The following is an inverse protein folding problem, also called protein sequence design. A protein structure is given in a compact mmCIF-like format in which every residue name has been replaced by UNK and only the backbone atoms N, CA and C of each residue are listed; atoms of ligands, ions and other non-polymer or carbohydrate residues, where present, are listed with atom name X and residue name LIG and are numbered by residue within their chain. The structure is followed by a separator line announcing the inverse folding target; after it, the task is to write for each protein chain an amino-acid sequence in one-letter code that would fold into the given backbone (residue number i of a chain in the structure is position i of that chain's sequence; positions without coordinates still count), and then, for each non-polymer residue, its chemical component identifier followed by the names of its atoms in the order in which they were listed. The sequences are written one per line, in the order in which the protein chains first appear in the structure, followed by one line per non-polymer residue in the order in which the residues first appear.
data_IF_788849255659
#
_entry.id   IF_788849255659
#
_cell.length_a   1.000
_cell.length_b   1.000
_cell.length_c   1.000
_cell.angle_alpha   90.00
_cell.angle_beta   90.00
_cell.angle_gamma   90.00
#
_symmetry.space_group_name_H-M   'P 1'
#
loop_
_entity.id
_entity.type
_entity.pdbx_description
1 polymer ?
#
# COMPACT_ATOMS: atom_id res chain seq x y z
N UNK A 1 102.42 8.87 -58.46
CA UNK A 1 101.76 10.61 -58.32
C UNK A 1 99.66 9.58 -59.56
N UNK A 2 98.72 9.45 -58.61
CA UNK A 2 98.48 9.93 -57.34
C UNK A 2 96.75 9.91 -57.81
N UNK A 3 95.98 9.41 -56.91
CA UNK A 3 94.60 9.88 -56.25
C UNK A 3 93.28 9.78 -57.19
N UNK A 4 91.93 9.35 -57.74
CA UNK A 4 91.28 8.83 -56.09
C UNK A 4 90.18 7.48 -57.11
N UNK A 5 89.78 7.01 -56.01
CA UNK A 5 88.85 6.64 -55.66
C UNK A 5 87.53 6.43 -56.60
N UNK A 6 86.70 5.14 -56.46
CA UNK A 6 85.70 4.71 -55.65
C UNK A 6 84.25 5.16 -56.01
N UNK A 7 83.34 4.73 -56.30
CA UNK A 7 81.83 4.68 -56.33
C UNK A 7 81.79 3.56 -57.03
N UNK A 8 80.93 2.84 -56.20
CA UNK A 8 80.54 1.16 -56.52
C UNK A 8 79.71 1.32 -55.29
N UNK A 9 78.57 1.43 -55.04
CA UNK A 9 78.07 0.92 -54.18
C UNK A 9 76.14 1.63 -53.79
N UNK A 10 75.43 0.75 -54.05
CA UNK A 10 73.97 0.93 -53.38
C UNK A 10 73.40 2.09 -53.47
N UNK A 11 72.32 1.15 -55.03
CA UNK A 11 71.10 1.88 -55.15
C UNK A 11 70.04 0.88 -54.55
N UNK A 12 69.84 1.03 -53.50
CA UNK A 12 68.58 0.17 -52.46
C UNK A 12 68.37 0.41 -50.69
N UNK A 13 68.05 1.86 -50.75
CA UNK A 13 67.50 2.20 -49.61
C UNK A 13 65.97 2.87 -49.91
N UNK A 14 65.66 2.51 -49.05
CA UNK A 14 63.99 3.08 -48.53
C UNK A 14 62.66 3.56 -49.56
N UNK A 15 62.22 2.50 -50.42
CA UNK A 15 60.84 2.30 -50.50
C UNK A 15 60.25 2.41 -49.83
N UNK A 16 60.07 2.45 -48.11
CA UNK A 16 59.08 2.14 -47.12
C UNK A 16 57.74 2.73 -47.76
N UNK A 17 56.92 2.10 -48.08
CA UNK A 17 55.65 2.53 -47.96
C UNK A 17 55.37 3.05 -46.75
N UNK A 18 55.54 4.69 -46.33
CA UNK A 18 55.11 5.35 -45.55
C UNK A 18 53.24 5.42 -45.52
N UNK A 19 52.65 3.97 -45.32
CA UNK A 19 51.37 3.95 -44.98
C UNK A 19 51.41 4.76 -43.93
N UNK A 20 50.68 5.55 -44.44
CA UNK A 20 49.65 6.85 -43.59
C UNK A 20 48.51 5.85 -43.72
N UNK A 21 48.39 5.35 -42.54
CA UNK A 21 47.33 4.93 -41.54
C UNK A 21 46.68 5.84 -41.46
N UNK A 22 45.79 6.56 -42.61
CA UNK A 22 44.56 7.79 -42.13
C UNK A 22 43.82 6.69 -40.69
N UNK A 23 44.04 6.49 -39.55
CA UNK A 23 43.13 6.20 -38.96
C UNK A 23 41.75 7.22 -38.94
N UNK A 24 40.81 6.63 -39.70
CA UNK A 24 39.83 6.86 -40.06
C UNK A 24 38.91 6.34 -38.17
N UNK A 25 38.83 7.77 -37.48
CA UNK A 25 38.17 7.77 -36.42
C UNK A 25 36.98 7.06 -36.48
N UNK A 26 36.25 6.15 -36.06
CA UNK A 26 35.03 5.79 -36.06
C UNK A 26 34.46 6.33 -35.27
N UNK A 27 33.81 7.43 -36.35
CA UNK A 27 32.40 8.41 -35.40
C UNK A 27 31.47 7.18 -35.12
N UNK A 28 31.23 7.09 -33.60
CA UNK A 28 30.04 6.83 -32.94
C UNK A 28 28.48 6.91 -34.24
N UNK A 29 28.12 6.49 -34.80
CA UNK A 29 26.64 6.20 -35.34
C UNK A 29 26.13 6.90 -34.91
N UNK A 30 25.31 8.04 -34.91
CA UNK A 30 24.86 9.09 -34.57
C UNK A 30 23.46 8.85 -34.89
N UNK A 31 22.73 8.75 -33.97
CA UNK A 31 21.35 8.76 -34.31
C UNK A 31 20.00 9.67 -34.17
N UNK A 32 18.81 10.34 -35.33
CA UNK A 32 17.99 11.33 -34.60
C UNK A 32 17.03 11.27 -35.05
N UNK A 33 16.04 11.38 -34.63
CA UNK A 33 14.35 11.41 -35.16
C UNK A 33 13.57 12.22 -33.96
N UNK A 34 12.67 12.71 -34.98
CA UNK A 34 11.62 13.44 -34.24
C UNK A 34 10.23 12.91 -34.80
N UNK A 35 9.32 12.73 -34.15
CA UNK A 35 8.08 12.22 -34.18
C UNK A 35 6.67 13.62 -33.09
N UNK A 36 6.32 14.29 -34.11
CA UNK A 36 5.22 15.48 -33.80
C UNK A 36 3.98 14.31 -34.36
N UNK A 37 3.37 13.20 -32.99
CA UNK A 37 2.54 12.48 -33.29
C UNK A 37 2.82 11.31 -34.45
N UNK A 38 2.04 10.67 -34.13
CA UNK A 38 2.49 8.95 -34.52
C UNK A 38 2.09 8.41 -35.54
N UNK A 39 0.98 9.12 -36.80
CA UNK A 39 0.31 8.52 -37.50
C UNK A 39 0.88 8.27 -38.49
N UNK A 40 1.34 7.43 -39.18
CA UNK A 40 1.79 7.01 -40.14
C UNK A 40 3.41 6.28 -39.92
N UNK A 41 3.66 6.50 -38.66
CA UNK A 41 5.03 5.81 -38.11
C UNK A 41 4.82 4.43 -37.83
N UNK A 42 4.07 3.76 -38.48
CA UNK A 42 3.86 2.19 -37.74
C UNK A 42 4.97 1.43 -38.59
N UNK A 43 5.96 1.52 -39.07
CA UNK A 43 7.04 1.17 -39.69
C UNK A 43 8.32 1.08 -39.10
N UNK A 44 7.99 2.62 -38.53
CA UNK A 44 9.43 3.04 -37.69
C UNK A 44 9.45 2.81 -36.31
N UNK A 45 7.89 2.57 -35.73
CA UNK A 45 7.80 2.25 -34.43
C UNK A 45 7.49 0.91 -34.19
N UNK A 46 8.11 -0.15 -33.34
CA UNK A 46 7.80 -1.62 -33.05
C UNK A 46 6.79 -1.25 -31.50
N UNK A 47 5.46 -2.10 -31.43
CA UNK A 47 4.95 -1.54 -30.58
C UNK A 47 3.87 -3.32 -30.36
N UNK A 48 4.33 -3.48 -29.23
CA UNK A 48 3.79 -4.93 -28.08
C UNK A 48 2.62 -5.08 -27.15
N UNK A 49 1.79 -5.73 -27.15
CA UNK A 49 1.13 -5.88 -25.79
C UNK A 49 -0.21 -4.92 -26.46
N UNK A 50 -0.66 -4.22 -25.14
CA UNK A 50 -1.63 -3.15 -25.03
C UNK A 50 -1.79 -1.81 -25.93
N UNK A 51 -0.16 -1.64 -26.60
CA UNK A 51 0.08 -0.81 -26.98
C UNK A 51 0.00 -0.45 -28.75
N UNK A 52 -0.24 0.58 -29.11
CA UNK A 52 -0.69 0.87 -30.36
C UNK A 52 -0.78 2.50 -30.94
N UNK A 53 -0.44 2.62 -32.17
CA UNK A 53 -0.36 3.97 -32.90
C UNK A 53 -1.98 4.16 -33.02
N UNK A 54 -2.92 5.08 -31.98
CA UNK A 54 -4.26 5.47 -32.51
C UNK A 54 -4.26 6.19 -33.71
N UNK A 55 -5.17 5.51 -35.40
CA UNK A 55 -5.48 6.04 -36.28
C UNK A 55 -6.79 7.30 -35.81
N UNK A 56 -7.02 7.07 -35.29
CA UNK A 56 -8.03 8.04 -34.96
C UNK A 56 -7.39 9.84 -34.62
N UNK A 57 -6.77 9.54 -34.19
CA UNK A 57 -5.98 10.52 -33.14
C UNK A 57 -4.76 10.72 -33.55
N UNK A 58 -3.74 9.82 -33.91
CA UNK A 58 -2.49 10.10 -33.83
C UNK A 58 -1.25 9.88 -32.75
N UNK A 59 -2.11 9.56 -31.90
CA UNK A 59 -1.42 9.42 -30.21
C UNK A 59 -0.59 7.97 -30.51
N UNK A 60 0.40 7.57 -29.71
CA UNK A 60 1.12 6.89 -29.57
C UNK A 60 -0.07 6.25 -27.80
N UNK A 61 -0.95 5.08 -27.72
CA UNK A 61 -1.25 4.94 -26.51
C UNK A 61 0.04 3.67 -25.89
N UNK A 62 0.33 3.87 -25.20
CA UNK A 62 1.35 2.20 -24.14
C UNK A 62 0.18 1.19 -23.54
N UNK A 63 -0.75 1.88 -22.79
CA UNK A 63 -1.61 0.95 -22.50
C UNK A 63 -3.26 1.77 -22.41
N UNK A 64 -4.48 0.91 -22.82
CA UNK A 64 -5.41 1.10 -22.22
C UNK A 64 -5.97 1.44 -20.48
N UNK A 65 -6.65 1.23 -20.13
CA UNK A 65 -7.79 1.69 -18.74
C UNK A 65 -7.79 0.06 -18.11
N UNK A 66 -7.45 -0.89 -19.24
CA UNK A 66 -8.13 -2.54 -18.82
C UNK A 66 -6.70 -3.27 -17.97
N UNK A 67 -6.98 -3.89 -16.88
CA UNK A 67 -5.89 -4.63 -15.71
C UNK A 67 -5.00 -5.43 -16.46
N UNK A 68 -4.67 -5.52 -15.74
CA UNK A 68 -3.10 -6.20 -15.70
C UNK A 68 -2.98 -6.63 -17.22
N UNK A 69 -2.75 -5.01 -17.95
CA UNK A 69 -2.09 -5.14 -19.17
C UNK A 69 -0.55 -4.62 -19.54
N UNK A 70 0.09 -4.94 -20.50
CA UNK A 70 1.56 -4.40 -20.36
C UNK A 70 1.17 -4.23 -22.03
N UNK A 71 2.24 -3.10 -22.09
CA UNK A 71 2.51 -2.56 -23.58
C UNK A 71 3.85 -2.23 -23.67
N UNK A 72 4.59 -1.63 -24.84
CA UNK A 72 5.76 -1.25 -24.93
C UNK A 72 6.05 -0.57 -26.39
N UNK A 73 6.88 0.09 -26.52
CA UNK A 73 6.53 1.13 -27.93
C UNK A 73 8.29 1.30 -28.38
N UNK A 74 8.74 1.03 -29.13
CA UNK A 74 10.15 1.24 -29.26
C UNK A 74 10.17 1.43 -30.58
N UNK A 75 11.27 2.27 -30.80
CA UNK A 75 12.14 3.35 -31.70
C UNK A 75 12.54 1.47 -32.85
N UNK A 76 12.35 1.07 -33.84
CA UNK A 76 12.38 0.10 -34.43
C UNK A 76 13.81 -0.18 -35.21
N UNK A 77 15.04 0.60 -34.75
CA UNK A 77 16.25 0.76 -35.45
C UNK A 77 16.83 0.50 -34.18
N UNK A 78 18.12 -0.20 -33.94
CA UNK A 78 19.18 -0.23 -32.47
C UNK A 78 19.59 0.70 -33.36
N UNK A 79 20.13 1.91 -31.69
CA UNK A 79 20.91 2.75 -31.54
C UNK A 79 22.64 2.32 -31.33
N UNK A 80 23.29 3.05 -31.12
CA UNK A 80 24.58 2.60 -30.61
C UNK A 80 25.11 3.60 -29.66
N UNK A 81 25.48 3.28 -28.40
CA UNK A 81 26.09 5.15 -27.55
C UNK A 81 27.22 4.37 -27.04
N UNK A 82 28.03 3.18 -27.14
CA UNK A 82 29.27 3.20 -27.03
C UNK A 82 30.04 4.01 -28.02
N UNK A 83 30.62 4.81 -27.57
CA UNK A 83 31.87 5.66 -28.04
C UNK A 83 33.53 5.05 -28.25
N UNK A 84 33.54 4.55 -29.40
CA UNK A 84 34.49 3.89 -29.76
C UNK A 84 36.21 4.88 -30.58
N UNK A 85 35.50 6.31 -30.50
CA UNK A 85 36.74 6.92 -30.68
C UNK A 85 38.10 6.79 -30.01
N UNK A 86 38.42 6.06 -28.57
CA UNK A 86 39.35 6.14 -28.08
C UNK A 86 40.10 4.58 -28.03
N UNK A 87 40.32 4.55 -29.34
CA UNK A 87 40.82 2.65 -29.17
C UNK A 87 42.40 2.46 -28.20
N UNK A 88 42.75 3.49 -27.52
CA UNK A 88 43.93 2.76 -26.43
C UNK A 88 43.52 3.13 -24.69
N UNK A 89 42.47 3.38 -24.70
CA UNK A 89 41.79 3.16 -23.16
C UNK A 89 41.12 1.34 -23.30
N UNK A 90 40.94 0.73 -22.68
CA UNK A 90 40.35 -0.64 -22.04
C UNK A 90 38.58 0.06 -21.84
N UNK A 91 38.69 1.46 -21.32
CA UNK A 91 37.70 1.97 -20.63
C UNK A 91 36.44 2.33 -21.78
N UNK A 92 35.13 1.56 -21.73
CA UNK A 92 33.81 1.97 -22.45
C UNK A 92 33.40 2.87 -21.64
N UNK A 93 33.46 3.73 -22.97
CA UNK A 93 32.83 5.00 -22.65
C UNK A 93 31.21 5.53 -23.45
N UNK A 94 30.70 6.38 -22.68
CA UNK A 94 29.16 6.08 -23.72
C UNK A 94 28.85 7.48 -23.79
N UNK A 95 28.91 7.55 -25.03
CA UNK A 95 28.32 9.08 -25.93
C UNK A 95 27.18 9.83 -25.11
N UNK A 96 27.42 11.30 -25.20
CA UNK A 96 26.03 11.48 -24.90
C UNK A 96 24.86 11.84 -25.80
N UNK A 97 23.73 11.37 -25.17
CA UNK A 97 22.31 11.86 -25.74
C UNK A 97 21.25 12.06 -24.89
N UNK A 98 20.02 12.72 -25.58
CA UNK A 98 19.46 13.40 -25.45
C UNK A 98 17.69 13.08 -25.71
N UNK A 99 16.67 12.90 -24.91
CA UNK A 99 15.73 12.74 -25.60
C UNK A 99 14.32 13.60 -25.01
N UNK A 100 13.26 13.91 -25.73
CA UNK A 100 12.15 14.73 -25.14
C UNK A 100 10.99 14.60 -25.57
N UNK A 101 10.33 13.99 -24.90
CA UNK A 101 8.39 13.38 -24.88
C UNK A 101 7.68 14.29 -23.94
N UNK A 102 6.41 14.66 -24.48
CA UNK A 102 5.32 15.10 -24.32
C UNK A 102 4.39 13.49 -24.20
N UNK A 103 3.90 13.71 -22.77
CA UNK A 103 2.83 12.53 -22.53
C UNK A 103 1.84 13.03 -21.47
N UNK A 104 0.54 12.03 -21.53
CA UNK A 104 -0.52 12.15 -20.74
C UNK A 104 -0.94 11.17 -20.02
N UNK A 105 -1.07 10.88 -19.01
CA UNK A 105 -2.06 10.09 -17.91
C UNK A 105 -3.39 10.06 -17.72
N UNK A 106 -4.14 9.42 -17.52
CA UNK A 106 -5.38 9.60 -17.82
C UNK A 106 -5.72 8.68 -16.69
N UNK A 107 -6.04 8.31 -15.53
CA UNK A 107 -6.89 7.66 -14.34
C UNK A 107 -8.20 6.84 -15.09
N UNK A 108 -8.52 5.35 -14.26
CA UNK A 108 -9.73 5.07 -14.39
C UNK A 108 -10.60 5.80 -13.72
N UNK A 109 -10.14 6.41 -12.43
CA UNK A 109 -10.92 6.73 -11.77
C UNK A 109 -9.79 7.79 -10.74
N UNK A 110 -9.92 9.23 -10.40
CA UNK A 110 -8.95 10.08 -9.67
C UNK A 110 -8.61 9.13 -8.62
N UNK A 111 -7.47 9.58 -8.16
CA UNK A 111 -6.79 8.41 -7.40
C UNK A 111 -6.75 6.95 -7.13
N UNK A 112 -6.81 6.40 -8.48
CA UNK A 112 -7.04 4.68 -8.41
C UNK A 112 -5.86 4.30 -9.88
N UNK A 113 -5.33 5.63 -9.82
CA UNK A 113 -4.14 5.47 -11.17
C UNK A 113 -3.54 4.16 -10.83
N UNK A 114 -2.83 4.05 -12.46
CA UNK A 114 -1.85 2.73 -11.93
C UNK A 114 -1.41 1.99 -13.42
N UNK A 115 -0.04 1.42 -13.52
CA UNK A 115 0.87 1.61 -13.00
C UNK A 115 2.46 2.64 -13.01
N UNK A 116 1.89 3.46 -14.48
CA UNK A 116 3.19 4.42 -14.94
C UNK A 116 3.41 3.71 -16.24
N UNK A 117 4.79 4.42 -16.56
CA UNK A 117 5.82 4.04 -17.42
C UNK A 117 7.18 3.84 -17.19
N UNK A 118 7.62 3.55 -18.39
CA UNK A 118 9.04 4.12 -18.30
C UNK A 118 9.78 4.68 -19.52
N UNK A 119 10.91 5.71 -19.25
CA UNK A 119 11.74 5.64 -20.78
C UNK A 119 12.88 4.61 -20.61
N UNK A 120 13.19 3.82 -21.33
CA UNK A 120 14.51 2.48 -21.68
C UNK A 120 15.08 2.72 -22.90
N UNK A 121 16.30 2.28 -22.03
CA UNK A 121 17.36 1.55 -22.71
C UNK A 121 17.21 -0.02 -22.70
N UNK A 122 17.28 -0.57 -23.63
CA UNK A 122 17.20 -2.00 -23.52
C UNK A 122 17.70 -2.22 -24.39
N UNK A 123 18.66 -4.06 -24.45
CA UNK A 123 19.45 -4.65 -25.63
C UNK A 123 18.59 -5.53 -26.89
N UNK A 124 16.92 -5.19 -26.44
CA UNK A 124 15.89 -5.35 -26.93
C UNK A 124 14.81 -4.75 -27.06
N UNK A 125 13.88 -4.50 -28.04
CA UNK A 125 12.77 -3.69 -28.16
C UNK A 125 11.58 -4.87 -27.73
N UNK A 126 11.49 -6.30 -27.31
CA UNK A 126 10.23 -7.32 -27.47
C UNK A 126 10.94 -7.80 -25.61
N UNK A 127 9.59 -7.45 -25.58
CA UNK A 127 9.98 -7.90 -23.65
C UNK A 127 8.60 -9.03 -23.22
N UNK A 128 9.46 -10.17 -23.93
CA UNK A 128 8.67 -11.54 -23.75
C UNK A 128 8.33 -11.68 -22.14
N UNK A 129 7.57 -12.35 -21.38
CA UNK A 129 7.40 -12.74 -19.95
C UNK A 129 7.50 -11.47 -19.25
N UNK A 130 7.65 -10.28 -19.75
CA UNK A 130 7.97 -8.62 -18.74
C UNK A 130 5.89 -8.89 -17.92
N UNK A 131 5.57 -8.46 -16.90
CA UNK A 131 4.88 -8.75 -16.07
C UNK A 131 4.27 -7.06 -15.88
N UNK A 132 3.13 -7.32 -15.76
CA UNK A 132 1.95 -6.12 -15.43
C UNK A 132 2.41 -4.93 -13.88
N UNK A 133 1.37 -4.20 -13.68
CA UNK A 133 1.47 -3.42 -12.46
C UNK A 133 2.75 -2.99 -11.76
N UNK A 134 3.18 -3.65 -10.90
CA UNK A 134 4.84 -3.03 -10.14
C UNK A 134 5.77 -3.05 -11.44
N UNK A 135 5.85 -4.13 -12.01
CA UNK A 135 6.82 -4.30 -13.12
C UNK A 135 6.94 -3.68 -14.59
N UNK A 136 5.89 -2.68 -14.95
CA UNK A 136 5.80 -1.61 -15.78
C UNK A 136 5.93 -2.39 -16.73
N UNK A 137 5.54 -3.57 -17.10
CA UNK A 137 6.11 -4.46 -18.42
C UNK A 137 7.11 -4.19 -19.17
N UNK A 138 8.25 -4.22 -18.28
CA UNK A 138 9.73 -3.99 -18.61
C UNK A 138 9.83 -5.07 -17.54
N UNK A 139 10.01 -5.37 -16.55
CA UNK A 139 11.15 -6.95 -16.03
C UNK A 139 9.68 -7.94 -15.38
N UNK A 140 10.21 -8.68 -14.73
CA UNK A 140 9.34 -9.54 -14.09
C UNK A 140 9.98 -10.15 -12.87
N UNK A 141 9.51 -10.65 -11.93
CA UNK A 141 9.71 -11.38 -10.82
C UNK A 141 10.78 -11.92 -10.67
N UNK A 142 11.16 -12.84 -11.66
CA UNK A 142 12.42 -13.28 -11.90
C UNK A 142 13.31 -12.83 -11.91
N UNK A 143 13.26 -11.85 -12.88
CA UNK A 143 14.73 -11.22 -13.60
C UNK A 143 14.63 -9.74 -12.93
N UNK A 144 13.97 -8.89 -12.06
CA UNK A 144 13.73 -8.04 -11.64
C UNK A 144 15.70 -8.45 -10.45
N UNK A 145 16.39 -7.44 -10.50
CA UNK A 145 17.83 -7.62 -10.18
C UNK A 145 18.81 -7.92 -10.72
N UNK A 146 18.64 -8.79 -11.82
CA UNK A 146 19.18 -9.74 -12.31
C UNK A 146 20.33 -8.51 -13.68
N UNK A 147 21.78 -8.71 -13.39
CA UNK A 147 22.86 -8.06 -14.31
C UNK A 147 22.90 -8.40 -15.90
N UNK A 148 22.38 -9.72 -16.01
CA UNK A 148 22.20 -9.95 -17.60
C UNK A 148 20.90 -9.38 -17.84
N UNK A 149 20.24 -8.45 -17.80
CA UNK A 149 19.02 -7.42 -18.27
C UNK A 149 19.55 -6.46 -19.42
N UNK A 150 20.57 -5.95 -18.62
CA UNK A 150 20.96 -4.73 -19.96
C UNK A 150 20.13 -3.63 -19.65
N UNK A 151 19.47 -3.32 -18.65
CA UNK A 151 18.38 -2.51 -18.86
C UNK A 151 18.58 -0.87 -17.89
N UNK A 152 18.73 -0.07 -18.44
CA UNK A 152 18.45 1.08 -18.00
C UNK A 152 16.76 2.09 -17.85
N UNK A 153 16.56 2.69 -16.96
CA UNK A 153 14.94 3.47 -17.46
C UNK A 153 14.96 4.38 -16.21
N UNK A 154 14.15 5.74 -16.85
CA UNK A 154 13.75 6.58 -16.15
C UNK A 154 12.42 6.08 -16.11
N UNK A 155 12.08 6.04 -14.41
CA UNK A 155 10.24 5.49 -14.53
C UNK A 155 9.48 6.92 -14.38
N UNK A 156 7.95 6.54 -14.66
CA UNK A 156 7.43 7.45 -14.22
C UNK A 156 6.17 6.90 -13.89
N UNK A 157 6.47 6.73 -12.15
CA UNK A 157 5.54 5.89 -11.27
C UNK A 157 4.41 6.90 -10.86
N UNK A 158 3.20 6.02 -10.72
CA UNK A 158 2.14 7.04 -10.86
C UNK A 158 1.62 6.12 -8.94
N UNK A 159 1.99 4.50 -8.75
CA UNK A 159 1.85 4.31 -7.70
C UNK A 159 3.15 4.55 -6.73
N UNK A 160 2.29 4.66 -5.02
CA UNK A 160 3.09 4.72 -4.15
C UNK A 160 4.35 3.72 -3.89
N UNK A 161 5.46 4.24 -4.08
CA UNK A 161 6.88 3.63 -3.80
C UNK A 161 7.34 4.18 -2.64
N UNK A 162 7.34 5.31 -1.59
CA UNK A 162 8.40 6.18 -0.82
C UNK A 162 7.72 5.87 0.54
N UNK A 163 8.97 5.17 1.17
CA UNK A 163 8.65 4.51 2.98
C UNK A 163 8.33 5.57 3.86
N UNK A 164 8.20 7.06 4.01
CA UNK A 164 8.31 7.79 4.71
C UNK A 164 7.03 8.72 5.04
N UNK A 165 5.53 7.67 4.60
CA UNK A 165 4.13 8.22 4.84
C UNK A 165 3.75 10.09 4.47
N UNK A 166 4.66 11.02 4.17
CA UNK A 166 4.83 12.59 4.12
C UNK A 166 4.08 12.79 2.50
N UNK A 167 4.28 12.07 1.53
CA UNK A 167 3.79 11.97 0.28
C UNK A 167 2.22 11.14 0.50
N UNK A 168 1.50 12.50 0.08
CA UNK A 168 -0.20 12.01 0.06
C UNK A 168 -0.28 11.38 -1.06
N UNK A 169 0.12 11.61 -2.32
CA UNK A 169 -0.17 11.14 -3.83
C UNK A 169 0.89 10.29 -4.33
N UNK A 170 2.03 10.24 -4.03
CA UNK A 170 2.52 9.20 -4.23
C UNK A 170 3.32 8.65 -5.54
N UNK A 171 3.24 10.26 -6.48
CA UNK A 171 3.95 10.02 -7.74
C UNK A 171 5.49 10.01 -7.82
N UNK A 172 6.51 9.61 -8.38
CA UNK A 172 7.96 9.81 -8.52
C UNK A 172 8.53 9.51 -10.10
N UNK A 173 9.54 10.25 -9.69
CA UNK A 173 10.57 9.75 -11.20
C UNK A 173 11.80 9.02 -10.24
N UNK A 174 12.00 8.03 -11.17
CA UNK A 174 12.78 7.12 -10.47
C UNK A 174 14.23 6.50 -11.57
N UNK A 175 15.31 6.64 -11.12
CA UNK A 175 16.06 5.86 -12.05
C UNK A 175 16.95 4.19 -11.38
N UNK A 176 15.78 3.60 -12.79
CA UNK A 176 16.24 2.15 -12.83
C UNK A 176 17.51 1.84 -13.39
N UNK A 177 18.58 -0.03 -12.50
CA UNK A 177 19.34 0.21 -13.37
C UNK A 177 19.48 -1.31 -13.38
N UNK A 178 18.81 -2.51 -14.32
CA UNK A 178 18.72 -3.75 -14.17
C UNK A 178 17.45 -3.96 -13.16
N UNK A 179 16.59 -2.92 -13.04
CA UNK A 179 15.82 -3.59 -11.25
C UNK A 179 14.61 -2.28 -11.22
N UNK A 180 13.48 -2.71 -10.71
CA UNK A 180 12.62 -1.61 -10.36
C UNK A 180 12.39 -1.00 -9.35
N UNK A 181 13.63 -1.36 -8.58
CA UNK A 181 13.89 -0.47 -6.84
C UNK A 181 14.56 0.40 -7.91
N UNK A 182 14.15 1.98 -7.89
CA UNK A 182 15.02 3.09 -8.10
C UNK A 182 15.94 3.08 -7.33
N UNK A 183 17.63 2.81 -7.63
CA UNK A 183 18.67 3.94 -7.13
C UNK A 183 18.57 4.99 -6.90
N UNK A 184 17.84 6.16 -7.56
CA UNK A 184 17.62 7.46 -7.49
C UNK A 184 16.12 7.64 -7.09
N UNK A 185 15.27 8.01 -6.80
CA UNK A 185 13.87 8.46 -6.68
C UNK A 185 13.59 9.75 -6.10
N UNK A 186 13.11 10.86 -7.25
CA UNK A 186 12.26 12.25 -6.69
C UNK A 186 10.80 12.35 -6.79
N UNK A 187 10.69 12.94 -5.48
CA UNK A 187 9.08 13.18 -5.57
C UNK A 187 8.43 14.54 -6.71
N UNK A 188 7.39 13.75 -7.60
CA UNK A 188 7.07 14.80 -8.46
C UNK A 188 7.13 16.13 -8.49
N UNK A 189 7.58 16.75 -9.61
CA UNK A 189 8.17 18.54 -9.09
C UNK A 189 8.32 19.10 -10.24
N UNK A 190 8.42 20.38 -10.30
CA UNK A 190 9.65 21.45 -10.86
C UNK A 190 10.20 22.53 -10.61
N UNK A 191 11.04 23.00 -10.45
CA UNK A 191 11.45 24.34 -10.26
C UNK A 191 10.77 25.42 -11.17
N UNK A 192 9.94 26.06 -10.27
CA UNK A 192 9.24 27.32 -11.08
C UNK A 192 10.44 28.83 -11.06
N UNK A 193 11.12 28.81 -10.21
CA UNK A 193 12.18 29.74 -10.01
C UNK A 193 13.17 28.91 -9.14
N UNK A 194 14.53 29.12 -9.33
CA UNK A 194 15.67 28.84 -8.52
C UNK A 194 15.26 28.18 -7.28
N UNK A 195 14.43 29.17 -6.14
CA UNK A 195 13.93 29.14 -4.69
C UNK A 195 12.98 28.13 -5.15
N UNK A 196 12.52 28.08 -5.94
CA UNK A 196 10.79 27.55 -5.33
C UNK A 196 10.39 26.50 -6.83
N UNK A 197 9.83 25.45 -5.63
CA UNK A 197 9.78 23.70 -6.07
C UNK A 197 8.28 24.28 -6.14
N UNK A 198 7.36 23.44 -7.09
CA UNK A 198 5.70 23.18 -7.35
C UNK A 198 5.72 21.63 -7.81
N UNK A 199 5.12 21.73 -6.72
CA UNK A 199 4.12 20.28 -7.06
C UNK A 199 3.65 19.85 -7.89
N UNK A 200 3.32 19.10 -8.82
CA UNK A 200 1.90 18.51 -9.99
C UNK A 200 1.94 16.81 -9.78
N UNK A 201 0.95 16.57 -10.45
CA UNK A 201 0.57 15.20 -10.74
C UNK A 201 0.64 14.77 -12.01
N UNK A 202 1.10 13.38 -11.92
CA UNK A 202 1.35 12.70 -13.24
C UNK A 202 0.00 11.99 -13.83
N UNK A 203 -0.82 12.13 -13.34
CA UNK A 203 -2.39 11.66 -13.06
C UNK A 203 -3.43 12.78 -13.51
N UNK A 204 -2.94 13.97 -13.71
CA UNK A 204 -3.89 15.26 -13.63
C UNK A 204 -5.08 14.56 -14.91
N UNK A 205 -3.89 14.54 -15.83
CA UNK A 205 -5.23 14.55 -17.62
C UNK A 205 -4.49 15.89 -18.32
N UNK A 206 -3.01 16.35 -17.65
CA UNK A 206 -2.71 17.84 -18.41
C UNK A 206 -1.58 16.60 -19.29
N UNK A 207 -0.73 17.72 -20.34
CA UNK A 207 0.35 17.07 -21.05
C UNK A 207 1.29 17.71 -19.81
N UNK A 208 2.24 16.54 -20.04
CA UNK A 208 3.26 16.86 -19.63
C UNK A 208 4.88 16.55 -20.15
N UNK A 209 5.81 17.24 -20.13
CA UNK A 209 7.02 17.02 -21.16
C UNK A 209 7.80 16.62 -19.75
N UNK A 210 8.73 15.49 -20.75
CA UNK A 210 10.05 14.94 -19.97
C UNK A 210 11.15 15.80 -21.02
N UNK A 211 12.68 15.71 -20.02
CA UNK A 211 14.00 15.90 -21.06
C UNK A 211 14.67 15.00 -20.39
N UNK A 212 15.38 14.08 -20.90
CA UNK A 212 16.26 13.27 -20.41
C UNK A 212 17.23 13.81 -21.36
N UNK A 213 18.71 14.18 -20.14
CA UNK A 213 19.93 14.58 -21.30
C UNK A 213 21.28 14.35 -20.53
N UNK A 214 21.56 13.02 -21.21
CA UNK A 214 22.96 12.28 -20.73
C UNK A 214 24.37 12.72 -20.96
N UNK A 215 25.20 13.81 -20.23
CA UNK A 215 26.41 13.89 -20.91
C UNK A 215 27.55 13.28 -20.73
N UNK A 216 28.08 12.42 -21.99
CA UNK A 216 28.78 11.36 -21.74
C UNK A 216 29.98 11.45 -21.06
N UNK A 217 31.18 12.76 -21.30
CA UNK A 217 32.14 13.39 -20.42
C UNK A 217 31.79 13.40 -19.18
N UNK A 218 30.62 13.71 -18.68
CA UNK A 218 30.81 13.86 -17.32
C UNK A 218 29.63 12.66 -16.52
N UNK A 219 29.68 11.90 -17.58
CA UNK A 219 28.65 11.07 -16.87
C UNK A 219 27.34 11.25 -16.14
N UNK A 220 26.79 12.75 -16.86
CA UNK A 220 25.85 12.84 -15.79
C UNK A 220 24.43 12.70 -16.83
N UNK A 221 23.26 12.58 -15.92
CA UNK A 221 22.00 12.24 -16.06
C UNK A 221 21.21 13.56 -15.57
N UNK A 222 20.50 13.83 -16.68
CA UNK A 222 19.66 15.40 -15.95
C UNK A 222 18.37 15.52 -16.92
N UNK A 223 17.06 14.96 -15.27
CA UNK A 223 16.08 14.66 -15.88
C UNK A 223 15.40 15.81 -15.70
N UNK A 224 14.63 16.87 -16.24
CA UNK A 224 13.42 17.83 -16.53
C UNK A 224 12.30 17.21 -17.06
N UNK A 225 11.24 17.19 -15.98
CA UNK A 225 9.94 17.00 -16.07
C UNK A 225 8.82 17.86 -15.70
N UNK A 226 7.88 18.66 -16.68
CA UNK A 226 7.24 20.03 -15.95
C UNK A 226 5.87 19.44 -16.59
N UNK A 227 4.82 20.29 -16.34
CA UNK A 227 3.95 20.78 -17.51
C UNK A 227 3.78 21.91 -18.50
N UNK A 228 3.11 20.92 -19.35
CA UNK A 228 3.01 21.88 -20.55
C UNK A 228 2.95 23.34 -20.52
N UNK A 229 1.30 23.95 -19.59
CA UNK A 229 1.23 25.08 -19.37
C UNK A 229 2.90 25.95 -19.15
N UNK A 230 3.33 25.55 -18.90
CA UNK A 230 5.01 26.60 -18.66
C UNK A 230 5.45 26.67 -19.74
N UNK A 231 5.52 27.92 -20.12
CA UNK A 231 6.04 28.23 -21.86
C UNK A 231 7.44 27.65 -21.28
N UNK A 232 8.00 27.50 -20.65
CA UNK A 232 9.77 27.71 -20.61
C UNK A 232 10.54 26.57 -19.98
N UNK A 233 11.15 25.75 -20.66
CA UNK A 233 11.63 24.22 -19.38
C UNK A 233 12.38 25.24 -18.41
N UNK A 234 12.36 24.19 -17.20
CA UNK A 234 12.83 24.67 -16.00
C UNK A 234 14.48 24.92 -15.83
N UNK A 235 15.13 25.93 -15.40
CA UNK A 235 16.48 25.74 -15.56
C UNK A 235 17.23 24.48 -14.32
N UNK A 236 16.34 24.40 -13.77
CA UNK A 236 17.16 23.27 -12.53
C UNK A 236 16.25 22.12 -12.82
N UNK A 237 17.22 20.72 -13.59
CA UNK A 237 16.30 19.59 -13.63
C UNK A 237 15.79 19.16 -12.40
N UNK A 238 14.64 18.02 -12.39
CA UNK A 238 14.42 17.18 -11.05
C UNK A 238 15.65 16.39 -10.58
N UNK A 239 16.49 15.61 -11.18
CA UNK A 239 17.19 14.71 -11.17
C UNK A 239 18.37 15.52 -11.83
N UNK A 240 19.33 15.19 -11.36
CA UNK A 240 20.69 15.28 -11.55
C UNK A 240 21.93 14.42 -11.10
N UNK A 241 22.62 13.86 -11.48
CA UNK A 241 23.11 12.55 -11.08
C UNK A 241 24.38 12.23 -11.81
N UNK A 242 25.47 11.64 -11.78
CA UNK A 242 26.41 10.98 -12.37
C UNK A 242 26.37 9.45 -12.46
N UNK A 243 26.14 9.11 -13.08
CA UNK A 243 25.89 7.59 -13.20
C UNK A 243 26.86 6.64 -14.36
N UNK A 244 27.83 6.61 -13.56
CA UNK A 244 28.93 6.04 -13.93
C UNK A 244 28.91 4.67 -14.83
N UNK A 245 28.09 3.97 -13.43
CA UNK A 245 27.80 2.68 -14.31
C UNK A 245 26.62 2.02 -15.21
N UNK A 246 26.44 3.20 -16.23
CA UNK A 246 25.74 3.15 -17.35
C UNK A 246 26.31 2.55 -18.60
N UNK A 247 27.73 3.04 -18.39
CA UNK A 247 29.13 2.13 -19.60
C UNK A 247 28.75 0.51 -19.11
N UNK A 248 28.45 -0.38 -17.52
CA UNK A 248 28.16 -1.41 -17.45
C UNK A 248 27.01 -2.08 -17.71
N UNK A 249 26.29 -1.69 -18.41
CA UNK A 249 24.43 -1.90 -18.38
C UNK A 249 24.62 -1.83 -20.07
N UNK A 250 25.00 -0.30 -20.93
CA UNK A 250 24.80 -0.22 -22.32
C UNK A 250 25.79 -1.58 -23.05
N UNK A 251 25.17 -2.06 -23.69
CA UNK A 251 25.72 -2.96 -25.11
C UNK A 251 26.01 -2.32 -26.19
N UNK A 252 26.26 -3.36 -27.27
CA UNK A 252 26.79 -2.42 -28.60
C UNK A 252 25.73 -2.06 -29.22
N UNK A 253 24.52 -2.82 -29.36
CA UNK A 253 23.26 -2.11 -30.05
C UNK A 253 22.32 -1.85 -28.82
N UNK A 254 21.51 -1.14 -28.72
CA UNK A 254 20.94 -0.79 -27.57
C UNK A 254 19.12 -0.45 -28.67
N UNK A 255 17.98 -0.54 -28.15
CA UNK A 255 16.63 0.34 -28.42
C UNK A 255 16.52 1.17 -26.96
N UNK A 256 16.04 2.12 -28.25
CA UNK A 256 14.97 3.11 -26.67
C UNK A 256 13.79 3.05 -27.25
N UNK A 257 13.02 3.10 -26.37
CA UNK A 257 11.66 3.34 -26.38
C UNK A 257 10.78 3.19 -24.98
N UNK A 258 9.75 2.76 -24.93
CA UNK A 258 8.54 2.77 -23.17
C UNK A 258 8.37 1.77 -23.41
N UNK A 259 7.77 1.08 -22.12
CA UNK A 259 6.85 0.54 -21.60
C UNK A 259 6.29 1.29 -20.27
N UNK A 260 5.00 0.23 -20.36
CA UNK A 260 4.12 0.94 -19.45
C UNK A 260 3.39 -0.11 -18.74
N UNK A 261 2.45 -0.56 -17.81
CA UNK A 261 1.80 -1.41 -17.11
C UNK A 261 0.36 -0.37 -16.27
N UNK A 262 -0.58 -1.77 -16.60
CA UNK A 262 -1.70 -1.59 -15.52
C UNK A 262 -1.76 -2.57 -14.26
N UNK A 263 -1.95 -2.41 -13.36
CA UNK A 263 -2.83 -3.75 -12.31
C UNK A 263 -4.41 -3.91 -11.85
N UNK A 264 -4.43 -4.79 -11.23
CA UNK A 264 -5.72 -4.92 -10.54
C UNK A 264 -6.17 -3.75 -10.04
N UNK A 265 -7.31 -3.48 -10.15
CA UNK A 265 -8.06 -1.81 -9.12
C UNK A 265 -7.14 -0.65 -9.88
N UNK A 266 -6.00 -0.70 -10.32
CA UNK A 266 -5.31 0.19 -10.44
C UNK A 266 -4.67 0.15 -12.02
N UNK A 267 -5.28 1.63 -12.83
CA UNK A 267 -5.21 1.02 -13.89
C UNK A 267 -5.57 2.42 -14.50
N UNK A 268 -4.48 3.04 -15.66
CA UNK A 268 -4.33 4.18 -16.22
C UNK A 268 -4.02 3.93 -18.09
N UNK A 269 -4.16 4.64 -18.90
CA UNK A 269 -4.34 5.10 -19.84
C UNK A 269 -3.11 5.93 -20.16
N UNK A 270 -1.49 5.26 -20.88
CA UNK A 270 -0.76 6.14 -20.56
C UNK A 270 -0.32 6.95 -22.40
N UNK A 271 0.15 7.66 -22.39
CA UNK A 271 -0.35 8.13 -24.04
C UNK A 271 1.27 9.16 -24.20
N UNK A 272 1.90 8.60 -25.42
CA UNK A 272 2.30 9.68 -25.72
C UNK A 272 2.09 10.26 -27.00
N UNK A 273 2.48 11.72 -26.68
CA UNK A 273 2.14 12.95 -28.12
C UNK A 273 2.63 13.30 -28.76
N UNK A 274 4.04 13.36 -28.62
CA UNK A 274 5.37 13.46 -30.14
C UNK A 274 6.75 13.05 -29.15
N UNK A 275 7.57 12.92 -30.02
CA UNK A 275 8.93 11.92 -28.89
C UNK A 275 9.97 12.28 -29.90
N UNK A 276 10.88 12.87 -29.54
CA UNK A 276 12.43 13.12 -30.56
C UNK A 276 13.89 12.69 -29.37
N UNK A 277 14.40 12.41 -30.07
CA UNK A 277 15.79 11.69 -29.91
C UNK A 277 17.12 12.17 -30.69
N UNK A 278 18.22 12.49 -30.11
CA UNK A 278 19.23 12.59 -30.48
C UNK A 278 20.58 11.80 -29.48
N UNK A 279 21.32 10.91 -30.23
CA UNK A 279 22.53 9.94 -29.29
C UNK A 279 24.25 10.37 -30.73
N UNK A 280 24.96 10.33 -29.70
CA UNK A 280 26.31 11.10 -30.19
C UNK A 280 26.40 12.67 -31.63
N UNK A 281 27.44 12.30 -31.60
CA UNK A 281 28.08 13.38 -32.56
C UNK A 281 28.17 14.87 -31.64
N UNK A 282 28.26 16.36 -32.50
CA UNK A 282 28.67 17.42 -31.59
C UNK A 282 27.45 17.92 -30.85
N UNK A 283 27.27 17.60 -29.51
CA UNK A 283 26.22 17.89 -28.59
C UNK A 283 24.85 17.80 -29.16
N UNK A 284 24.78 16.17 -29.05
CA UNK A 284 23.36 16.03 -29.26
C UNK A 284 21.96 16.50 -28.34
N UNK A 285 21.31 17.23 -29.14
CA UNK A 285 20.04 17.62 -28.88
C UNK A 285 18.76 17.17 -29.50
N UNK A 286 17.90 16.55 -28.57
CA UNK A 286 16.82 16.19 -29.21
C UNK A 286 15.56 17.69 -29.40
N UNK A 287 14.98 17.02 -30.72
CA UNK A 287 13.97 18.53 -31.15
C UNK A 287 13.16 18.87 -30.07
N UNK A 288 12.95 20.34 -30.58
CA UNK A 288 11.63 21.15 -29.68
C UNK A 288 10.93 20.53 -30.29
N UNK A 289 9.35 20.17 -29.20
CA UNK A 289 8.03 19.37 -29.81
C UNK A 289 7.38 20.57 -29.05
N UNK A 290 6.90 21.60 -30.11
CA UNK A 290 6.33 22.62 -30.45
C UNK A 290 4.28 21.92 -29.69
N UNK A 291 3.67 22.40 -28.88
CA UNK A 291 2.41 21.76 -28.58
C UNK A 291 1.35 22.05 -29.62
N UNK A 292 1.92 23.19 -30.27
CA UNK A 292 0.68 23.23 -31.27
C UNK A 292 0.87 22.34 -32.16
N UNK A 293 2.06 21.32 -32.72
CA UNK A 293 2.11 20.62 -33.71
C UNK A 293 1.81 19.15 -33.23
N UNK A 294 1.56 18.83 -31.97
CA UNK A 294 1.58 17.57 -31.54
C UNK A 294 -0.15 17.17 -31.63
N UNK A 295 -0.48 15.85 -31.71
CA UNK A 295 -1.77 15.66 -31.29
C UNK A 295 -2.27 16.42 -30.09
N UNK A 296 -4.03 16.25 -29.82
CA UNK A 296 -4.30 17.03 -29.15
C UNK A 296 -4.59 15.65 -27.91
N UNK A 297 -3.99 16.40 -26.66
CA UNK A 297 -4.60 15.42 -25.55
C UNK A 297 -5.70 14.97 -25.63
N UNK A 298 -5.95 13.57 -24.91
CA UNK A 298 -7.04 13.11 -24.73
C UNK A 298 -7.96 13.35 -23.40
N UNK A 299 -9.62 13.94 -23.57
CA UNK A 299 -10.41 14.39 -22.94
C UNK A 299 -9.70 13.48 -21.29
N UNK A 300 -9.71 14.65 -20.07
CA UNK A 300 -9.66 13.71 -19.22
C UNK A 300 -11.17 13.27 -19.01
N UNK A 301 -11.31 11.30 -18.80
CA UNK A 301 -12.68 10.91 -18.59
C UNK A 301 -12.65 10.58 -17.15
N UNK A 302 -11.66 10.73 -16.35
CA UNK A 302 -11.24 10.01 -14.88
C UNK A 302 -12.63 10.48 -13.86
N UNK A 303 -12.93 11.79 -14.55
CA UNK A 303 -14.00 12.54 -13.23
C UNK A 303 -15.10 12.23 -14.04
N UNK A 304 -15.83 12.26 -15.14
CA UNK A 304 -16.52 11.45 -15.10
C UNK A 304 -17.11 9.95 -14.82
N UNK A 305 -16.42 9.45 -14.66
CA UNK A 305 -16.88 7.76 -14.07
C UNK A 305 -17.27 7.63 -12.63
N UNK A 306 -17.91 8.47 -11.79
CA UNK A 306 -18.34 8.79 -10.65
C UNK A 306 -19.93 8.10 -10.81
N UNK A 307 -19.84 6.35 -11.05
CA UNK A 307 -21.08 5.37 -11.18
C UNK A 307 -19.85 4.04 -11.23
N UNK A 308 -19.55 3.88 -10.08
CA UNK A 308 -19.12 2.85 -9.44
C UNK A 308 -20.03 2.89 -8.12
N UNK A 309 -20.55 1.12 -7.57
CA UNK A 309 -21.47 0.61 -7.04
C UNK A 309 -20.98 0.86 -5.74
N UNK A 310 -21.26 2.36 -5.11
CA UNK A 310 -21.13 2.64 -3.55
C UNK A 310 -22.36 2.27 -3.25
N UNK A 311 -23.54 2.86 -3.62
CA UNK A 311 -24.68 2.13 -3.08
C UNK A 311 -24.58 0.51 -2.84
N UNK A 312 -23.91 -0.42 -3.33
CA UNK A 312 -24.57 -1.46 -3.60
C UNK A 312 -23.23 -2.01 -1.57
N UNK A 313 -22.26 -1.28 -1.89
CA UNK A 313 -21.88 -1.57 -0.59
C UNK A 313 -21.60 -0.79 0.73
N UNK A 314 -22.44 0.11 0.38
CA UNK A 314 -23.41 1.35 1.71
C UNK A 314 -24.52 -0.13 2.43
N UNK A 315 -25.45 -0.39 0.51
CA UNK A 315 -26.67 -1.36 1.09
C UNK A 315 -25.62 -2.73 1.83
N UNK A 316 -24.94 -2.88 1.73
CA UNK A 316 -24.13 -4.32 2.33
C UNK A 316 -23.82 -3.97 3.56
N UNK A 317 -23.32 -2.82 3.97
CA UNK A 317 -23.24 -2.41 5.12
C UNK A 317 -24.59 -1.82 6.22
N UNK A 318 -25.40 -1.56 5.70
CA UNK A 318 -26.71 -1.06 6.52
C UNK A 318 -27.41 -2.12 6.81
N UNK A 319 -27.12 -3.28 6.08
CA UNK A 319 -27.88 -4.73 6.18
C UNK A 319 -27.10 -5.53 7.66
N UNK A 320 -25.68 -5.44 7.14
CA UNK A 320 -25.20 -5.99 8.23
C UNK A 320 -25.41 -4.91 9.19
N UNK A 321 -25.19 -3.80 9.68
CA UNK A 321 -25.67 -3.28 10.63
C UNK A 321 -27.24 -3.43 11.21
N UNK A 322 -28.07 -4.00 10.61
CA UNK A 322 -29.50 -3.52 10.90
C UNK A 322 -29.15 -5.52 11.65
N UNK A 323 -29.03 -6.32 11.34
CA UNK A 323 -28.45 -7.65 11.55
C UNK A 323 -27.85 -7.68 12.48
N UNK A 324 -26.80 -7.24 12.98
CA UNK A 324 -26.23 -7.28 14.26
C UNK A 324 -26.77 -6.71 15.37
N UNK A 325 -27.67 -5.29 14.79
CA UNK A 325 -28.45 -4.77 15.73
C UNK A 325 -29.92 -5.81 16.50
N UNK A 326 -30.35 -6.25 15.27
CA UNK A 326 -31.59 -7.11 15.74
C UNK A 326 -30.95 -8.45 16.72
N UNK A 327 -29.50 -8.95 16.07
CA UNK A 327 -29.60 -10.22 17.32
C UNK A 327 -29.23 -9.63 18.42
N UNK A 328 -28.32 -8.45 18.72
CA UNK A 328 -28.43 -7.74 20.38
C UNK A 328 -29.45 -7.71 20.76
N UNK A 329 -30.83 -7.18 20.33
CA UNK A 329 -31.98 -7.41 20.78
C UNK A 329 -32.45 -8.32 21.34
N UNK A 330 -32.38 -9.27 20.43
CA UNK A 330 -32.55 -10.57 20.59
C UNK A 330 -32.13 -11.47 21.85
N UNK A 331 -30.86 -10.76 21.99
CA UNK A 331 -29.67 -11.70 22.72
C UNK A 331 -30.20 -10.65 24.12
N UNK A 332 -30.85 -9.25 24.20
CA UNK A 332 -30.79 -8.78 25.70
C UNK A 332 -32.15 -9.06 26.04
N UNK A 333 -33.19 -9.33 25.06
CA UNK A 333 -34.64 -10.19 25.67
C UNK A 333 -34.32 -11.27 26.64
N UNK A 334 -33.55 -12.27 25.75
CA UNK A 334 -32.91 -14.02 26.17
C UNK A 334 -32.57 -13.37 27.69
N UNK A 335 -31.98 -12.80 27.96
CA UNK A 335 -31.02 -12.25 29.01
C UNK A 335 -32.00 -11.62 30.44
N UNK A 336 -32.95 -10.75 30.03
CA UNK A 336 -33.89 -10.38 30.22
C UNK A 336 -35.16 -11.52 30.65
N UNK A 337 -35.45 -12.03 29.86
CA UNK A 337 -36.63 -13.35 30.21
C UNK A 337 -35.79 -14.49 31.03
N UNK A 338 -34.53 -14.42 31.01
CA UNK A 338 -33.72 -15.75 32.09
C UNK A 338 -33.45 -15.24 33.63
N UNK A 339 -32.99 -13.76 33.98
CA UNK A 339 -33.64 -13.03 34.92
C UNK A 339 -34.51 -13.24 35.31
N UNK A 340 -35.71 -12.84 34.67
CA UNK A 340 -37.18 -12.84 35.05
C UNK A 340 -37.37 -14.39 35.94
N UNK A 341 -37.07 -15.03 35.35
CA UNK A 341 -37.47 -16.81 35.44
C UNK A 341 -36.67 -17.33 36.75
N UNK A 342 -35.31 -16.71 37.10
CA UNK A 342 -34.38 -16.86 38.17
C UNK A 342 -34.76 -15.99 39.55
N UNK A 343 -35.95 -14.85 38.90
CA UNK A 343 -36.31 -14.29 40.32
C UNK A 343 -37.34 -14.38 40.41
N UNK A 344 -38.45 -15.62 40.04
CA UNK A 344 -39.65 -16.57 40.14
C UNK A 344 -39.23 -17.40 41.18
N UNK A 345 -39.32 -16.89 42.33
CA UNK A 345 -39.34 -18.06 43.32
C UNK A 345 -39.73 -19.48 43.29
N UNK A 346 -38.80 -20.30 43.75
CA UNK A 346 -39.49 -22.07 43.34
C UNK A 346 -39.93 -21.66 45.11
N UNK A 347 -41.75 -21.93 45.27
CA UNK A 347 -42.22 -22.48 46.57
C UNK A 347 -41.51 -24.02 46.95
N UNK A 348 -40.83 -24.59 47.77
CA UNK A 348 -40.70 -25.96 47.63
C UNK A 348 -42.25 -26.28 48.52
N UNK A 349 -43.09 -27.43 48.34
CA UNK A 349 -44.00 -28.10 48.95
C UNK A 349 -44.45 -28.01 50.87
N UNK A 350 -43.03 -27.56 51.20
CA UNK A 350 -43.13 -27.88 52.69
C UNK A 350 -43.67 -26.38 53.09
N UNK A 351 -43.44 -25.61 52.94
CA UNK A 351 -43.79 -24.43 53.24
C UNK A 351 -45.31 -23.98 52.97
N UNK A 352 -46.04 -24.89 52.73
CA UNK A 352 -47.72 -24.24 52.71
C UNK A 352 -48.26 -24.81 54.19
N UNK A 353 -47.83 -25.27 55.10
CA UNK A 353 -48.88 -26.09 56.42
C UNK A 353 -48.17 -24.94 57.56
N UNK A 354 -47.49 -23.81 57.69
CA UNK A 354 -47.47 -23.25 58.47
C UNK A 354 -47.81 -21.88 58.76
N UNK A 355 -48.60 -21.29 59.61
CA UNK A 355 -49.35 -20.17 58.95
C UNK A 355 -48.84 -18.46 59.94
N UNK A 356 -47.91 -18.76 60.62
CA UNK A 356 -47.13 -17.32 60.50
C UNK A 356 -45.77 -16.90 60.51
N UNK A 357 -45.22 -16.27 59.67
CA UNK A 357 -43.45 -15.74 59.40
C UNK A 357 -43.40 -14.45 60.19
N UNK A 358 -41.88 -14.65 60.54
CA UNK A 358 -41.68 -13.38 61.51
C UNK A 358 -40.42 -13.30 60.12
N UNK A 359 -40.41 -11.62 59.90
CA UNK A 359 -39.45 -11.42 58.99
C UNK A 359 -37.82 -10.92 59.78
N UNK A 360 -37.24 -11.42 59.41
CA UNK A 360 -35.86 -11.15 59.77
C UNK A 360 -35.63 -9.98 60.56
N UNK A 361 -36.01 -8.90 60.33
CA UNK A 361 -36.42 -7.43 60.75
C UNK A 361 -36.83 -7.68 61.98
N UNK A 362 -37.83 -8.11 62.03
CA UNK A 362 -38.72 -7.92 63.71
C UNK A 362 -37.81 -8.99 64.53
N UNK A 363 -37.62 -10.20 64.38
CA UNK A 363 -36.59 -11.09 65.28
C UNK A 363 -35.26 -10.39 65.63
N UNK A 364 -34.78 -9.42 64.61
CA UNK A 364 -33.26 -8.71 64.86
C UNK A 364 -33.58 -7.43 65.71
N UNK A 365 -34.66 -6.81 65.85
CA UNK A 365 -35.51 -5.65 66.64
C UNK A 365 -35.84 -6.29 68.18
N UNK A 366 -36.51 -7.32 67.82
CA UNK A 366 -37.05 -8.55 69.13
C UNK A 366 -36.22 -8.65 70.23
N UNK A 367 -34.90 -9.18 69.76
CA UNK A 367 -33.27 -9.66 70.44
C UNK A 367 -32.91 -8.49 70.92
N UNK A 368 -32.84 -7.32 70.50
CA UNK A 368 -32.32 -6.23 70.72
C UNK A 368 -31.01 -6.30 69.83
N UNK A 369 -30.67 -6.66 68.82
CA UNK A 369 -29.71 -6.64 67.90
C UNK A 369 -29.15 -8.57 67.60
N UNK A 370 -29.51 -8.77 69.04
CA UNK A 370 -28.76 -10.44 69.28
C UNK A 370 -27.64 -9.84 69.69
N UNK A 371 -28.06 -8.84 70.96
CA UNK A 371 -27.25 -8.69 72.04
C UNK A 371 -26.54 -9.69 72.67
N UNK A 372 -25.10 -9.86 73.06
CA UNK A 372 -24.69 -11.04 74.25
C UNK A 372 -25.41 -10.87 75.86
N UNK A 373 -25.47 -9.76 76.05
CA UNK A 373 -26.12 -10.10 77.28
C UNK A 373 -27.36 -10.58 76.88
N UNK A 374 -28.28 -11.01 75.91
CA UNK A 374 -29.47 -11.20 75.70
C UNK A 374 -29.58 -12.83 75.71
N UNK A 375 -28.27 -13.57 75.55
CA UNK A 375 -28.51 -14.89 75.55
C UNK A 375 -29.02 -15.60 76.81
N UNK A 376 -29.42 -16.94 75.93
CA UNK A 376 -30.48 -17.34 77.47
C UNK A 376 -29.36 -19.17 76.64
N UNK A 377 -29.28 -19.63 76.03
CA UNK A 377 -28.71 -20.71 75.77
C UNK A 377 -27.52 -20.47 74.47
N UNK A 378 -26.56 -21.22 74.22
CA UNK A 378 -25.90 -21.78 73.64
C UNK A 378 -25.26 -23.14 73.21
N UNK A 379 -25.27 -23.46 71.91
CA UNK A 379 -25.14 -24.89 71.86
C UNK A 379 -24.50 -25.31 70.66
N UNK A 380 -24.06 -26.44 70.03
CA UNK A 380 -23.35 -26.76 69.09
C UNK A 380 -23.98 -26.40 67.79
N UNK A 381 -25.54 -25.86 67.46
CA UNK A 381 -26.18 -24.90 66.22
C UNK A 381 -26.53 -24.02 66.48
N UNK A 382 -25.93 -23.58 67.16
CA UNK A 382 -26.11 -21.71 67.28
C UNK A 382 -26.95 -21.21 68.65
N UNK A 383 -26.79 -20.29 68.84
CA UNK A 383 -27.18 -19.15 70.08
C UNK A 383 -28.56 -18.83 70.21
N UNK A 384 -28.90 -18.70 71.23
CA UNK A 384 -30.59 -18.80 72.17
C UNK A 384 -30.04 -17.46 72.26
N UNK A 385 -31.14 -16.46 72.01
CA UNK A 385 -31.40 -15.07 72.61
C UNK A 385 -32.94 -14.87 73.16
N UNK A 386 -32.84 -14.45 74.57
CA UNK A 386 -33.91 -13.69 74.36
C UNK A 386 -34.87 -13.10 73.64
N UNK A 387 -35.90 -12.69 73.52
CA UNK A 387 -36.66 -11.64 72.51
C UNK A 387 -37.97 -11.37 73.29
N UNK A 388 -38.64 -10.05 72.55
CA UNK A 388 -39.84 -9.50 72.87
C UNK A 388 -40.17 -9.53 71.79
N UNK A 389 -41.28 -9.74 71.18
CA UNK A 389 -42.78 -9.58 70.06
C UNK A 389 -43.48 -8.17 70.38
N UNK A 390 -43.84 -7.25 69.98
CA UNK A 390 -44.63 -5.94 70.28
C UNK A 390 -46.01 -6.81 70.42
N UNK A 391 -46.45 -7.54 69.44
CA UNK A 391 -47.59 -8.15 69.15
C UNK A 391 -47.99 -9.60 70.14
N UNK A 392 -46.98 -10.45 70.30
CA UNK A 392 -46.63 -12.20 70.88
C UNK A 392 -46.08 -11.98 72.25
N UNK A 393 -45.57 -11.24 72.63
CA UNK A 393 -45.17 -11.27 74.19
C UNK A 393 -43.51 -11.67 73.87
N UNK A 394 -42.93 -12.33 75.21
CA UNK A 394 -41.77 -12.71 74.92
C UNK A 394 -41.55 -14.23 74.37
N UNK A 395 -40.35 -14.35 73.28
CA UNK A 395 -39.92 -15.38 72.45
C UNK A 395 -38.78 -15.60 73.00
N UNK A 396 -38.19 -16.39 72.31
CA UNK A 396 -36.44 -17.24 72.23
C UNK A 396 -35.99 -17.18 70.96
N UNK A 397 -35.20 -16.84 70.26
CA UNK A 397 -35.06 -16.65 68.99
C UNK A 397 -33.29 -17.44 68.81
N UNK A 398 -33.50 -18.35 68.44
CA UNK A 398 -32.35 -19.54 68.15
C UNK A 398 -31.90 -18.54 66.79
N UNK A 399 -30.94 -18.62 66.84
CA UNK A 399 -29.80 -17.60 66.00
C UNK A 399 -28.84 -18.99 65.34
N UNK A 400 -28.52 -19.60 64.06
CA UNK A 400 -27.57 -20.12 63.91
C UNK A 400 -26.82 -19.54 62.94
N UNK A 401 -25.27 -20.34 63.67
CA UNK A 401 -24.48 -19.43 63.11
C UNK A 401 -23.86 -21.00 62.04
N UNK A 402 -23.45 -20.21 60.58
CA UNK A 402 -23.40 -21.23 59.76
C UNK A 402 -22.01 -21.58 59.00
N UNK A 403 -21.62 -23.01 59.86
CA UNK A 403 -20.49 -23.28 60.11
C UNK A 403 -19.95 -23.97 58.55
N UNK A 404 -20.90 -24.50 57.71
CA UNK A 404 -21.09 -25.12 55.93
C UNK A 404 -22.28 -25.24 55.41
N UNK A 405 -21.90 -25.91 54.60
CA UNK A 405 -23.40 -25.87 53.74
C UNK A 405 -24.32 -27.52 54.40
N UNK A 406 -22.83 -28.17 55.12
CA UNK A 406 -23.70 -29.14 55.94
C UNK A 406 -24.79 -29.40 57.26
N UNK A 407 -23.96 -28.27 57.84
CA UNK A 407 -24.98 -27.46 58.82
C UNK A 407 -26.42 -27.14 58.63
N UNK A 408 -26.89 -26.58 57.29
CA UNK A 408 -28.15 -25.86 57.17
C UNK A 408 -28.75 -26.93 56.59
N UNK A 409 -28.36 -28.32 56.06
CA UNK A 409 -28.89 -29.41 56.03
C UNK A 409 -29.11 -30.35 57.29
N UNK A 410 -28.72 -30.25 58.48
CA UNK A 410 -28.49 -31.15 59.92
C UNK A 410 -29.91 -29.78 60.49
N UNK A 411 -29.32 -28.47 60.07
CA UNK A 411 -30.66 -27.72 60.97
C UNK A 411 -31.65 -28.14 60.22
N UNK A 412 -31.87 -28.21 58.64
CA UNK A 412 -33.68 -28.50 58.41
C UNK A 412 -34.10 -29.88 58.78
N UNK A 413 -33.25 -31.30 58.88
CA UNK A 413 -33.35 -32.14 59.68
C UNK A 413 -33.64 -32.20 60.92
N UNK A 414 -33.17 -31.35 61.93
CA UNK A 414 -34.00 -31.36 62.95
C UNK A 414 -34.90 -30.60 63.13
N UNK A 415 -34.90 -29.58 62.21
CA UNK A 415 -36.88 -28.68 62.43
C UNK A 415 -37.62 -29.80 61.89
N UNK A 416 -37.21 -30.59 60.91
CA UNK A 416 -38.47 -31.33 60.32
C UNK A 416 -38.77 -32.80 61.44
N UNK A 417 -37.77 -32.79 62.44
CA UNK A 417 -38.00 -33.75 63.42
C UNK A 417 -39.00 -33.07 63.79
N UNK A 418 -38.37 -31.81 65.26
CA UNK A 418 -39.33 -31.24 65.83
C UNK A 418 -40.78 -30.56 65.35
N UNK A 419 -41.04 -30.48 64.44
CA UNK A 419 -42.55 -30.43 63.59
C UNK A 419 -43.16 -31.54 63.63
N UNK A 420 -42.64 -32.61 63.78
CA UNK A 420 -43.68 -33.87 63.94
C UNK A 420 -43.83 -34.38 65.01
N UNK A 421 -42.90 -34.11 66.59
CA UNK A 421 -43.04 -34.41 67.52
C UNK A 421 -44.33 -33.41 68.25
N UNK A 422 -45.39 -32.61 68.39
CA UNK A 422 -45.57 -31.45 68.86
C UNK A 422 -47.29 -32.05 68.74
N UNK A 423 -47.41 -33.37 69.71
CA UNK A 423 -48.61 -33.90 71.03
C UNK A 423 -48.64 -32.95 72.22
N UNK A 424 -49.62 -32.43 72.35
CA UNK A 424 -50.13 -31.80 73.20
C UNK A 424 -49.48 -31.78 74.37
N UNK A 425 -48.81 -30.90 74.73
CA UNK A 425 -48.43 -30.02 76.47
C UNK A 425 -46.84 -29.64 76.02
N UNK A 426 -46.71 -28.97 75.22
CA UNK A 426 -45.25 -27.74 75.41
C UNK A 426 -45.58 -26.48 74.92
N UNK A 427 -45.25 -25.41 75.78
CA UNK A 427 -45.14 -24.37 74.80
C UNK A 427 -43.65 -24.61 74.30
N UNK A 428 -44.15 -24.69 72.64
CA UNK A 428 -42.67 -24.60 71.92
C UNK A 428 -42.76 -23.27 71.23
N UNK A 429 -40.92 -23.08 70.83
CA UNK A 429 -40.30 -22.39 70.52
C UNK A 429 -40.44 -21.76 68.79
N UNK A 430 -41.37 -21.19 68.38
CA UNK A 430 -40.90 -20.23 67.23
C UNK A 430 -39.61 -19.96 66.53
N UNK A 431 -38.99 -21.42 65.76
CA UNK A 431 -37.88 -20.93 65.23
C UNK A 431 -37.98 -20.87 64.04
N UNK A 432 -37.69 -19.08 63.32
CA UNK A 432 -38.06 -18.84 61.85
C UNK A 432 -36.41 -18.58 61.36
N UNK A 433 -36.15 -19.38 60.53
CA UNK A 433 -34.93 -19.25 59.69
C UNK A 433 -35.32 -18.47 58.26
N UNK A 434 -35.07 -17.28 58.56
CA UNK A 434 -34.61 -16.92 57.01
C UNK A 434 -33.19 -16.89 56.44
N UNK A 435 -32.98 -17.81 56.20
CA UNK A 435 -31.07 -18.07 55.90
C UNK A 435 -31.07 -17.21 54.45
N UNK A 436 -31.99 -16.53 54.00
CA UNK A 436 -31.48 -16.50 52.60
C UNK A 436 -31.38 -14.80 52.53
N UNK A 437 -31.63 -13.97 53.56
CA UNK A 437 -31.32 -12.35 53.49
C UNK A 437 -30.13 -12.09 53.77
N UNK A 438 -29.23 -12.74 54.23
CA UNK A 438 -27.74 -13.08 54.55
C UNK A 438 -26.67 -12.86 53.08
N UNK A 439 -27.11 -13.52 52.04
CA UNK A 439 -26.96 -13.56 50.79
C UNK A 439 -27.05 -12.24 50.09
N UNK A 440 -28.00 -11.35 50.24
CA UNK A 440 -28.08 -10.05 49.91
C UNK A 440 -26.82 -9.25 50.09
N UNK A 441 -26.10 -9.48 50.89
CA UNK A 441 -25.13 -8.33 51.48
C UNK A 441 -23.62 -8.61 51.20
N UNK A 442 -23.18 -9.73 49.98
CA UNK A 442 -22.20 -9.92 49.55
C UNK A 442 -22.31 -10.06 48.06
N UNK A 443 -22.85 -9.39 47.61
CA UNK A 443 -23.08 -9.64 45.66
C UNK A 443 -22.84 -7.58 45.50
#
# INVERSE_FOLDING_TARGET
MGIARTYLLVFLLFLSPNAFKISVLAEAATTEFTFRGFKGNQTEIQTEGAAEIRNSDGLLRLTNRDQNVTGTAFYGKPIRLRDRSHNNSSAIKICSFSTSFVFVIIPSSPGNGGFGFTFTLSPTPNRPGAESAQYMGLLNRSNNGNQSNHVFAVEFDTVQGFKDGADRRGNHIGLDFNNLFSDVQEPLSYHDTDYRKEDFDLESGESIRANIEYDGPSETLNVTIYPTRLALKPKKPLISRQISNLSEIVEEEMYVGFTAATGEGQTSAHYVMGWSFASCGENPVADSLKISELPPAPPNTSLSNKKVNGSQIIALMVSLSIVTLFLLVLLFLFVMYKRQIEEGEILEDWELDYPRRFSYRDLYLATERFKESGIIGAGGFGVVYRGNLPSSGPIAVKKITPHSLQGVREFAAEIESLGRLSHKSTRILESHSELYEQRKLIH
#
